data_IF_864628559253
#
_entry.id   IF_864628559253
#
_cell.length_a   1.000
_cell.length_b   1.000
_cell.length_c   1.000
_cell.angle_alpha   90.00
_cell.angle_beta   90.00
_cell.angle_gamma   90.00
#
_symmetry.space_group_name_H-M   'P 1'
#
loop_
_entity.id
_entity.type
_entity.pdbx_description
1 polymer ?
#
# COMPACT_ATOMS: atom_id res chain seq x y z
N UNK A 1 -0.07 12.64 6.13
CA UNK A 1 1.52 12.06 6.11
C UNK A 1 0.83 10.57 6.42
N UNK A 2 2.04 9.40 5.86
CA UNK A 2 1.75 7.85 5.79
C UNK A 2 3.29 7.85 5.89
N UNK A 3 2.82 6.82 6.87
CA UNK A 3 3.48 5.11 6.43
C UNK A 3 3.37 3.72 6.07
N UNK A 4 4.52 2.93 6.01
CA UNK A 4 3.93 1.37 5.53
C UNK A 4 4.96 0.74 6.48
N UNK A 5 4.50 -0.23 7.12
CA UNK A 5 5.23 -1.10 7.89
C UNK A 5 5.06 -2.65 6.78
N UNK A 6 6.39 -3.46 6.28
CA UNK A 6 5.15 -4.43 5.93
C UNK A 6 5.64 -5.91 6.65
N UNK A 7 5.45 -6.27 6.72
CA UNK A 7 5.57 -7.41 7.82
C UNK A 7 5.90 -8.78 7.23
N UNK A 8 6.67 -9.45 7.00
CA UNK A 8 7.66 -9.46 8.09
C UNK A 8 8.71 -8.37 8.04
N UNK A 9 8.80 -7.42 8.85
CA UNK A 9 9.85 -6.24 8.38
C UNK A 9 11.53 -6.81 8.61
N UNK A 10 12.41 -6.62 7.31
CA UNK A 10 13.45 -7.05 7.85
C UNK A 10 14.26 -7.01 9.24
N UNK A 11 14.76 -6.96 10.21
CA UNK A 11 14.84 -6.75 11.27
C UNK A 11 14.70 -6.53 12.61
N UNK A 12 13.61 -6.65 12.41
CA UNK A 12 12.04 -6.89 13.17
C UNK A 12 12.24 -8.21 13.91
N UNK A 13 12.08 -8.47 14.90
CA UNK A 13 12.26 -10.10 15.51
C UNK A 13 10.70 -10.34 15.43
N UNK A 14 10.23 -11.64 14.77
CA UNK A 14 8.83 -11.67 14.96
C UNK A 14 8.14 -11.40 16.40
N UNK A 15 8.79 -11.57 17.15
CA UNK A 15 8.19 -11.67 18.68
C UNK A 15 7.60 -9.86 18.87
N UNK A 16 8.27 -9.10 18.38
CA UNK A 16 8.34 -7.87 18.52
C UNK A 16 7.21 -7.30 17.47
N UNK A 17 6.64 -8.03 16.45
CA UNK A 17 5.66 -7.70 15.70
C UNK A 17 4.43 -8.53 16.00
N UNK A 18 4.77 -8.84 16.94
CA UNK A 18 3.25 -9.52 17.97
C UNK A 18 3.29 -8.57 19.20
N UNK A 19 4.24 -8.27 19.76
CA UNK A 19 4.00 -7.31 21.04
C UNK A 19 3.40 -5.80 20.69
N UNK A 20 2.07 -6.06 21.59
CA UNK A 20 1.88 -4.60 21.78
C UNK A 20 1.83 -3.55 22.49
N UNK A 21 2.89 -4.01 22.99
CA UNK A 21 4.14 -2.82 23.64
C UNK A 21 4.95 -2.14 22.54
N UNK A 22 5.23 -2.84 21.95
CA UNK A 22 6.07 -2.35 20.74
C UNK A 22 5.40 -1.57 19.32
N UNK A 23 3.98 -1.92 19.55
CA UNK A 23 3.12 -1.50 18.15
C UNK A 23 2.66 -0.26 18.98
N UNK A 24 2.72 -0.01 20.29
CA UNK A 24 2.14 1.11 20.91
C UNK A 24 3.21 2.18 20.84
N UNK A 25 4.53 1.59 20.65
CA UNK A 25 5.46 2.63 21.22
C UNK A 25 5.59 3.12 19.65
N UNK A 26 5.78 2.47 18.45
CA UNK A 26 5.53 2.90 17.30
C UNK A 26 4.57 3.38 16.61
N UNK A 27 3.63 3.28 17.34
CA UNK A 27 2.53 4.03 16.65
C UNK A 27 2.25 5.61 17.51
N UNK A 28 2.92 5.73 18.61
CA UNK A 28 3.36 7.00 19.03
C UNK A 28 4.29 7.70 18.66
N UNK A 29 5.84 6.68 18.24
CA UNK A 29 6.63 7.58 17.31
C UNK A 29 6.33 7.98 16.27
N UNK A 30 4.77 6.97 15.57
CA UNK A 30 4.70 8.03 14.05
C UNK A 30 3.89 9.30 14.32
N UNK A 31 2.90 9.13 15.50
CA UNK A 31 2.26 10.75 15.77
C UNK A 31 3.33 11.84 16.18
N UNK A 32 4.16 11.58 17.00
CA UNK A 32 5.23 12.37 16.99
C UNK A 32 6.25 12.80 15.25
N UNK A 33 6.03 12.11 14.70
CA UNK A 33 6.17 12.73 13.40
C UNK A 33 5.56 12.93 12.58
N UNK A 34 3.84 13.71 13.09
CA UNK A 34 3.27 13.87 12.48
C UNK A 34 2.33 12.91 11.43
N UNK A 35 2.54 11.63 11.13
CA UNK A 35 2.28 10.09 10.40
C UNK A 35 0.82 10.44 11.03
N UNK A 36 -0.32 10.31 10.58
CA UNK A 36 -1.65 10.00 10.55
C UNK A 36 -2.55 8.98 10.19
N UNK A 37 -1.41 7.75 9.46
CA UNK A 37 -2.05 7.01 8.31
C UNK A 37 -0.85 5.92 8.16
N UNK A 38 -0.95 4.93 8.96
CA UNK A 38 -0.25 3.65 8.67
C UNK A 38 -0.39 2.59 7.93
N UNK A 39 -0.19 1.78 7.37
CA UNK A 39 -0.14 0.07 6.47
C UNK A 39 0.42 -0.69 8.08
N UNK A 40 0.03 -1.28 8.72
CA UNK A 40 0.81 -2.44 9.57
C UNK A 40 0.62 -3.70 9.30
N UNK A 41 0.87 -4.54 9.95
CA UNK A 41 1.38 -6.26 9.99
C UNK A 41 -0.28 -6.75 10.34
N UNK A 42 -0.68 -7.57 9.62
CA UNK A 42 -2.21 -8.01 9.84
C UNK A 42 -2.01 -9.07 11.13
N UNK A 43 -2.14 -8.27 11.76
CA UNK A 43 -2.07 -8.74 13.19
C UNK A 43 -2.60 -7.66 14.18
N UNK A 44 -4.16 -8.57 15.56
CA UNK A 44 -5.03 -7.93 16.13
C UNK A 44 -4.06 -6.89 16.95
N UNK A 45 -3.12 -7.11 17.75
CA UNK A 45 -2.30 -5.97 18.47
C UNK A 45 -1.85 -4.93 17.97
N UNK A 46 -1.37 -4.61 16.62
CA UNK A 46 -1.41 -3.81 16.17
C UNK A 46 -2.52 -2.56 15.84
N UNK A 47 -3.86 -3.44 15.66
CA UNK A 47 -5.35 -2.79 14.94
C UNK A 47 -5.80 -2.33 15.98
N UNK A 48 -5.81 -3.09 17.50
CA UNK A 48 -6.46 -2.66 18.85
C UNK A 48 -5.42 -1.37 19.46
N UNK A 49 -4.12 -1.36 19.17
CA UNK A 49 -3.59 -0.33 19.34
C UNK A 49 -3.46 1.11 18.52
N UNK A 50 -3.95 0.71 17.13
CA UNK A 50 -4.00 1.69 16.66
C UNK A 50 -5.69 2.45 16.82
N UNK A 51 -6.57 1.39 17.41
CA UNK A 51 -8.05 2.16 17.97
C UNK A 51 -7.19 2.97 18.72
N UNK A 52 -6.85 2.28 19.91
CA UNK A 52 -6.76 2.75 21.23
C UNK A 52 -5.79 4.34 21.06
N UNK A 53 -4.89 4.52 20.16
CA UNK A 53 -4.01 5.62 19.58
C UNK A 53 -4.77 6.93 19.12
N UNK A 54 -5.72 6.23 17.98
CA UNK A 54 -6.26 7.10 17.31
C UNK A 54 -5.54 7.27 15.69
N UNK A 55 -4.83 6.16 15.62
CA UNK A 55 -3.72 6.05 14.06
C UNK A 55 -4.80 5.85 13.11
N UNK A 56 -4.77 6.16 11.75
CA UNK A 56 -5.63 5.59 10.91
C UNK A 56 -5.03 4.68 10.45
N UNK A 57 -5.80 3.02 10.10
CA UNK A 57 -4.85 2.59 9.07
C UNK A 57 -5.55 2.19 7.85
N UNK A 58 -4.96 2.10 6.59
CA UNK A 58 -5.44 1.51 5.44
C UNK A 58 -4.82 -0.05 5.19
N UNK A 59 -5.66 -0.75 5.11
CA UNK A 59 -5.64 -2.61 5.31
C UNK A 59 -6.19 -3.14 3.92
N UNK A 60 -5.54 -4.20 3.88
CA UNK A 60 -6.65 -5.19 3.21
C UNK A 60 -5.57 -5.66 2.27
N UNK A 61 -5.61 -6.04 0.87
CA UNK A 61 -4.82 -6.98 0.14
C UNK A 61 -4.00 -6.24 -0.80
N UNK A 62 -2.66 -6.24 0.01
CA UNK A 62 -1.55 -5.90 -0.56
C UNK A 62 -0.77 -6.67 -1.86
N UNK A 63 -1.43 -7.52 -2.66
CA UNK A 63 -0.95 -8.28 -3.42
C UNK A 63 -1.89 -8.25 -4.66
N UNK A 64 -2.14 -9.51 -5.55
CA UNK A 64 -3.09 -10.09 -6.33
C UNK A 64 -4.18 -10.65 -5.60
N UNK A 65 -5.72 -10.52 -6.61
CA UNK A 65 -6.43 -10.83 -5.62
C UNK A 65 -5.99 -12.74 -5.58
N UNK A 66 -6.66 -13.38 -4.53
CA UNK A 66 -6.55 -14.78 -4.26
C UNK A 66 -6.95 -15.21 -5.53
N UNK A 67 -6.31 -16.42 -5.95
CA UNK A 67 -6.72 -17.13 -7.22
C UNK A 67 -6.30 -16.08 -8.22
N UNK A 68 -5.95 -15.49 -8.44
CA UNK A 68 -5.71 -14.63 -9.57
C UNK A 68 -4.03 -14.60 -10.16
N UNK A 69 -3.85 -14.67 -11.77
CA UNK A 69 -2.92 -15.29 -12.02
C UNK A 69 -2.02 -13.43 -12.55
N UNK A 70 -0.81 -13.37 -12.79
CA UNK A 70 -0.44 -12.33 -13.61
C UNK A 70 -1.32 -11.52 -15.19
N UNK A 71 -2.08 -12.96 -15.75
CA UNK A 71 -2.55 -12.38 -17.15
C UNK A 71 -4.07 -12.30 -17.02
N UNK A 72 -4.70 -13.12 -15.67
CA UNK A 72 -5.93 -12.72 -15.68
C UNK A 72 -6.38 -12.79 -14.06
N UNK A 73 -7.52 -11.93 -13.97
CA UNK A 73 -8.55 -12.21 -12.58
C UNK A 73 -8.68 -13.51 -12.20
N UNK A 74 -8.94 -13.71 -11.16
CA UNK A 74 -9.64 -14.85 -10.38
C UNK A 74 -11.65 -14.80 -11.43
N UNK A 75 -11.71 -16.32 -11.69
CA UNK A 75 -12.89 -16.87 -13.03
C UNK A 75 -14.24 -16.61 -11.95
N UNK A 76 -14.06 -17.64 -10.49
CA UNK A 76 -15.17 -17.39 -9.99
C UNK A 76 -15.26 -15.76 -8.98
N UNK A 77 -16.21 -15.23 -9.87
CA UNK A 77 -16.58 -13.67 -8.83
C UNK A 77 -17.16 -14.30 -7.27
N UNK A 78 -18.15 -15.23 -7.14
CA UNK A 78 -18.71 -15.01 -6.07
C UNK A 78 -17.70 -15.37 -5.07
N UNK A 79 -16.89 -17.12 -4.93
CA UNK A 79 -15.72 -17.07 -4.20
C UNK A 79 -15.02 -16.11 -4.30
N UNK A 80 -14.84 -15.40 -4.67
CA UNK A 80 -13.37 -13.83 -4.86
C UNK A 80 -13.96 -12.57 -4.22
N UNK A 81 -15.85 -12.65 -4.06
CA UNK A 81 -16.17 -11.64 -3.49
C UNK A 81 -16.43 -12.40 -2.26
N UNK A 82 -17.01 -13.62 -1.85
CA UNK A 82 -16.72 -13.93 -0.31
C UNK A 82 -15.09 -14.22 0.56
N UNK A 83 -14.56 -14.47 -0.12
CA UNK A 83 -13.46 -14.13 0.20
C UNK A 83 -12.54 -12.98 0.94
N UNK A 84 -13.09 -11.95 -0.25
CA UNK A 84 -12.66 -10.33 0.30
C UNK A 84 -13.69 -10.20 1.75
N UNK A 85 -14.87 -10.64 2.02
CA UNK A 85 -15.59 -10.08 2.85
C UNK A 85 -14.89 -10.78 4.06
N UNK A 86 -14.70 -11.94 3.63
CA UNK A 86 -14.49 -13.25 5.29
C UNK A 86 -13.12 -13.00 5.64
N UNK A 87 -12.42 -12.99 4.72
CA UNK A 87 -10.60 -13.30 5.10
C UNK A 87 -10.17 -11.97 4.78
N UNK A 88 -10.20 -10.89 3.32
CA UNK A 88 -9.08 -10.30 3.03
C UNK A 88 -9.65 -8.58 3.96
N UNK A 89 -10.87 -8.48 4.15
CA UNK A 89 -11.28 -7.55 4.94
C UNK A 89 -12.34 -7.44 6.14
N UNK A 90 -12.94 -8.78 6.00
CA UNK A 90 -13.77 -8.99 7.73
C UNK A 90 -12.59 -8.86 8.89
N UNK A 91 -11.59 -9.80 8.72
CA UNK A 91 -10.93 -9.31 10.31
C UNK A 91 -11.05 -6.95 10.64
N UNK A 92 -11.14 -6.43 9.87
CA UNK A 92 -11.05 -5.37 9.97
C UNK A 92 -12.54 -4.11 10.21
N UNK A 93 -13.20 -4.91 9.92
CA UNK A 93 -14.68 -4.31 10.07
C UNK A 93 -14.97 -3.75 11.51
N UNK A 94 -14.64 -4.53 12.34
CA UNK A 94 -14.72 -3.85 13.95
C UNK A 94 -13.54 -2.61 14.08
N UNK A 95 -12.80 -2.19 13.37
CA UNK A 95 -11.78 -1.49 14.07
C UNK A 95 -12.13 -0.06 13.27
N UNK A 96 -12.54 1.02 14.32
CA UNK A 96 -13.27 2.40 13.71
C UNK A 96 -11.42 3.13 13.10
N UNK A 97 -10.13 2.89 12.99
CA UNK A 97 -9.21 3.04 12.56
C UNK A 97 -8.70 2.46 11.41
N UNK A 98 -9.51 1.91 10.92
CA UNK A 98 -9.77 1.54 9.50
C UNK A 98 -10.50 1.95 8.83
N UNK A 99 -10.14 3.01 7.95
CA UNK A 99 -10.03 4.28 6.82
C UNK A 99 -10.39 3.71 5.73
N UNK A 100 -9.38 3.23 4.84
CA UNK A 100 -9.60 2.81 3.91
C UNK A 100 -9.20 1.66 3.40
N UNK A 101 -9.80 0.74 2.49
CA UNK A 101 -9.51 -0.56 2.31
C UNK A 101 -9.04 -0.46 1.26
N UNK A 102 -8.11 -1.61 0.68
CA UNK A 102 -7.54 -2.05 -0.84
C UNK A 102 -7.49 -3.53 -1.31
N UNK A 103 -8.06 -3.09 -2.31
CA UNK A 103 -8.43 -4.56 -2.94
C UNK A 103 -7.40 -5.56 -4.14
N UNK A 104 -6.42 -4.69 -4.08
CA UNK A 104 -5.49 -4.90 -5.14
C UNK A 104 -4.16 -4.20 -5.13
N UNK A 105 -2.78 -4.88 -5.44
CA UNK A 105 -1.74 -4.31 -5.19
C UNK A 105 -0.55 -4.08 -6.63
N UNK A 106 -0.78 -3.13 -7.85
CA UNK A 106 -0.06 -3.35 -8.61
C UNK A 106 -0.47 -4.46 -9.65
N UNK A 107 -1.76 -4.64 -10.44
CA UNK A 107 -1.89 -5.57 -10.68
C UNK A 107 -2.32 -4.60 -12.50
N UNK A 108 -2.37 -5.36 -13.38
CA UNK A 108 -2.16 -4.98 -14.95
C UNK A 108 -2.80 -3.73 -15.07
N UNK A 109 -2.97 -2.81 -15.68
CA UNK A 109 -3.70 -1.66 -16.05
C UNK A 109 -3.76 -1.21 -17.18
N UNK A 110 -3.41 -2.06 -18.43
CA UNK A 110 -3.15 -1.43 -19.92
C UNK A 110 -3.24 -3.04 -20.43
N UNK A 111 -3.83 -2.86 -21.81
CA UNK A 111 -3.92 -3.70 -22.69
C UNK A 111 -5.20 -4.81 -22.22
N UNK A 112 -5.38 -5.63 -23.02
CA UNK A 112 -6.20 -6.83 -22.73
C UNK A 112 -6.32 -7.31 -21.23
N UNK A 113 -5.43 -7.64 -20.74
CA UNK A 113 -4.95 -8.08 -19.27
C UNK A 113 -5.29 -6.68 -18.28
N UNK A 114 -5.12 -5.77 -18.49
CA UNK A 114 -5.77 -4.72 -17.47
C UNK A 114 -6.95 -4.33 -17.79
N UNK A 115 -7.45 -4.62 -18.75
CA UNK A 115 -8.76 -4.31 -18.97
C UNK A 115 -9.69 -5.24 -18.40
N UNK A 116 -9.74 -6.59 -18.23
CA UNK A 116 -10.05 -7.81 -17.38
C UNK A 116 -9.75 -7.51 -16.11
N UNK A 117 -8.47 -6.77 -15.02
CA UNK A 117 -8.08 -6.53 -14.13
C UNK A 117 -9.59 -5.27 -13.97
N UNK A 118 -9.46 -4.61 -14.95
CA UNK A 118 -10.46 -2.85 -14.71
C UNK A 118 -11.91 -3.53 -14.86
N UNK A 119 -12.45 -4.22 -15.50
CA UNK A 119 -13.90 -5.14 -14.54
C UNK A 119 -13.70 -5.90 -14.05
N UNK A 120 -12.96 -6.62 -13.47
CA UNK A 120 -12.98 -7.47 -11.98
C UNK A 120 -13.33 -6.85 -10.88
N UNK A 121 -12.11 -5.82 -10.80
CA UNK A 121 -11.90 -4.69 -9.44
C UNK A 121 -13.02 -3.84 -9.57
N UNK A 122 -13.65 -3.32 -10.84
CA UNK A 122 -14.95 -2.23 -10.57
C UNK A 122 -16.11 -2.82 -9.84
N UNK A 123 -16.62 -4.48 -10.80
CA UNK A 123 -17.65 -5.05 -9.90
C UNK A 123 -17.44 -5.69 -8.65
N UNK A 124 -16.24 -5.74 -8.47
CA UNK A 124 -15.61 -5.98 -7.10
C UNK A 124 -15.92 -4.80 -5.81
N UNK A 125 -15.33 -3.71 -6.18
CA UNK A 125 -15.87 -2.27 -6.15
C UNK A 125 -17.09 -2.47 -5.46
N UNK A 126 -17.99 -2.42 -6.36
CA UNK A 126 -19.69 -2.27 -6.85
C UNK A 126 -20.00 -3.04 -5.39
N UNK A 127 -19.53 -4.53 -5.62
CA UNK A 127 -20.38 -5.49 -4.38
C UNK A 127 -19.57 -5.03 -2.92
N UNK A 128 -18.33 -4.54 -2.71
CA UNK A 128 -17.72 -4.44 -1.57
C UNK A 128 -18.60 -2.94 -1.01
N UNK A 129 -18.43 -1.86 -1.80
CA UNK A 129 -19.26 -0.76 -1.53
C UNK A 129 -20.46 -1.07 -1.03
N UNK A 130 -21.63 -1.84 -1.48
CA UNK A 130 -23.02 -2.20 -0.74
C UNK A 130 -22.73 -3.05 0.13
N UNK A 131 -21.71 -3.47 0.48
CA UNK A 131 -21.68 -4.23 1.89
C UNK A 131 -20.97 -3.36 2.81
N UNK A 132 -19.86 -2.47 2.70
CA UNK A 132 -19.38 -1.51 4.05
C UNK A 132 -19.13 -0.17 3.15
N UNK A 133 -20.35 0.91 3.24
CA UNK A 133 -20.19 1.90 2.85
C UNK A 133 -19.40 3.47 2.99
N UNK A 134 -18.90 2.53 4.73
CA UNK A 134 -18.51 3.26 5.52
C UNK A 134 -16.79 3.84 5.48
N UNK A 135 -16.40 2.97 5.03
CA UNK A 135 -14.64 3.33 4.58
C UNK A 135 -14.42 3.35 2.84
N UNK A 136 -13.61 4.24 2.78
CA UNK A 136 -13.29 4.69 1.08
C UNK A 136 -11.89 3.36 0.54
N UNK A 137 -12.40 2.81 -0.66
CA UNK A 137 -11.74 2.41 -1.36
C UNK A 137 -10.76 2.64 -2.39
N UNK A 138 -9.79 1.87 -2.24
CA UNK A 138 -8.61 1.76 -3.45
C UNK A 138 -8.40 0.18 -4.28
N UNK A 139 -8.78 0.39 -5.03
CA UNK A 139 -9.51 -0.58 -5.79
C UNK A 139 -7.68 -1.44 -6.59
N UNK A 140 -6.86 -0.80 -7.06
CA UNK A 140 -5.74 -0.97 -7.14
C UNK A 140 -4.38 -0.08 -6.89
N UNK A 141 -4.08 -0.83 -6.09
CA UNK A 141 -2.59 0.62 -5.55
C UNK A 141 -1.72 0.64 -6.29
N UNK A 142 -1.27 1.51 -6.83
CA UNK A 142 -0.28 1.98 -7.63
C UNK A 142 -0.76 2.54 -9.02
N UNK A 143 -1.71 2.09 -9.68
CA UNK A 143 -2.56 2.02 -10.88
C UNK A 143 -4.17 2.04 -10.49
N UNK A 144 -4.15 3.58 -10.29
CA UNK A 144 -5.77 3.68 -10.69
C UNK A 144 -6.54 3.33 -11.39
N UNK A 145 -7.87 3.08 -10.27
CA UNK A 145 -9.22 2.85 -11.60
C UNK A 145 -10.54 3.32 -12.13
N UNK A 146 -9.72 4.78 -12.04
CA UNK A 146 -10.55 5.95 -12.47
C UNK A 146 -11.65 5.82 -11.54
N UNK A 147 -13.05 5.98 -12.21
CA UNK A 147 -14.28 6.33 -11.10
C UNK A 147 -14.37 4.76 -10.63
N UNK A 148 -13.76 3.52 -10.80
CA UNK A 148 -13.91 2.45 -9.73
C UNK A 148 -13.37 2.61 -8.90
N UNK A 149 -13.34 3.52 -7.89
CA UNK A 149 -12.84 3.55 -6.35
C UNK A 149 -13.25 4.82 -5.99
N UNK A 150 -13.04 4.76 -5.26
CA UNK A 150 -13.40 5.94 -4.50
C UNK A 150 -11.87 7.03 -3.97
N UNK A 151 -10.86 6.27 -4.41
CA UNK A 151 -9.32 7.11 -4.31
C UNK A 151 -8.53 6.90 -5.38
N UNK A 152 -7.66 7.65 -5.94
CA UNK A 152 -7.02 6.97 -6.71
C UNK A 152 -5.60 6.98 -6.59
N UNK A 153 -4.68 5.88 -6.95
CA UNK A 153 -3.84 5.79 -5.86
C UNK A 153 -2.69 5.39 -7.27
N UNK A 154 -1.16 5.69 -6.70
CA UNK A 154 -0.23 6.05 -7.68
C UNK A 154 0.95 5.62 -7.09
N UNK A 155 2.11 4.84 -7.19
CA UNK A 155 2.95 4.24 -6.77
C UNK A 155 4.00 5.17 -8.00
N UNK A 156 4.65 5.78 -7.36
CA UNK A 156 5.77 6.52 -8.07
C UNK A 156 7.39 6.90 -6.94
N UNK A 157 8.30 6.67 -7.16
CA UNK A 157 9.36 6.16 -6.58
C UNK A 157 9.96 7.62 -7.07
N UNK A 158 9.58 8.44 -8.26
CA UNK A 158 10.27 9.42 -8.99
C UNK A 158 10.81 10.46 -8.24
N UNK A 159 9.86 10.93 -7.28
CA UNK A 159 10.42 12.32 -6.47
C UNK A 159 12.26 12.33 -5.60
N UNK A 160 12.27 10.51 -5.50
CA UNK A 160 14.06 10.44 -4.43
C UNK A 160 14.62 10.35 -6.35
N UNK A 161 14.14 9.71 -7.33
CA UNK A 161 15.29 9.58 -7.97
C UNK A 161 15.84 10.82 -9.30
N UNK A 162 14.91 11.86 -9.16
CA UNK A 162 15.12 12.34 -9.82
C UNK A 162 14.97 14.05 -8.77
N UNK A 163 15.45 13.86 -7.64
CA UNK A 163 15.26 15.48 -6.70
C UNK A 163 14.40 16.14 -6.72
N UNK A 164 13.65 15.63 -7.22
CA UNK A 164 12.31 17.07 -6.98
C UNK A 164 10.91 16.58 -7.44
N UNK A 165 10.59 16.41 -6.07
CA UNK A 165 8.85 16.28 -5.91
C UNK A 165 7.85 17.07 -6.71
N UNK A 166 8.15 18.34 -6.90
CA UNK A 166 7.75 19.20 -7.83
C UNK A 166 7.69 18.73 -9.10
N UNK A 167 8.91 18.45 -9.65
CA UNK A 167 8.85 17.76 -11.24
C UNK A 167 7.79 16.82 -11.60
N UNK A 168 7.98 16.18 -10.30
CA UNK A 168 6.88 14.87 -9.93
C UNK A 168 5.76 15.21 -10.08
N UNK A 169 5.42 16.56 -9.53
CA UNK A 169 3.94 17.20 -8.97
C UNK A 169 3.35 17.40 -10.89
N UNK A 170 4.14 18.25 -11.57
CA UNK A 170 4.45 18.69 -12.61
C UNK A 170 4.24 17.92 -13.86
N UNK A 171 4.73 16.80 -13.82
CA UNK A 171 5.11 15.43 -14.88
C UNK A 171 3.96 15.23 -15.09
N UNK A 172 3.27 15.21 -16.17
CA UNK A 172 1.79 14.67 -16.75
C UNK A 172 2.32 13.00 -17.38
N UNK A 173 2.70 12.53 -16.08
CA UNK A 173 2.40 11.22 -16.02
C UNK A 173 0.92 10.77 -16.64
N UNK A 174 0.82 9.75 -17.54
CA UNK A 174 -0.21 9.40 -18.41
C UNK A 174 -1.33 8.59 -17.17
N UNK A 175 -0.43 7.92 -15.89
CA UNK A 175 -1.80 7.21 -14.97
C UNK A 175 -1.85 8.34 -13.80
N UNK A 176 -1.12 9.36 -13.40
CA UNK A 176 -2.03 10.29 -12.94
C UNK A 176 -2.65 11.28 -13.23
N UNK A 177 -2.91 11.35 -15.04
CA UNK A 177 -3.52 11.81 -15.66
C UNK A 177 -5.11 11.27 -16.30
N UNK A 178 -5.00 10.01 -16.10
CA UNK A 178 -5.76 8.89 -16.19
C UNK A 178 -7.64 8.98 -14.96
N UNK A 179 -6.71 9.71 -14.08
CA UNK A 179 -7.90 10.02 -13.46
C UNK A 179 -8.67 10.92 -13.82
N UNK A 180 -10.03 10.20 -14.48
CA UNK A 180 -11.33 10.65 -15.65
C UNK A 180 -11.75 11.64 -15.36
N UNK A 181 -12.26 11.86 -14.00
CA UNK A 181 -13.07 12.97 -12.90
C UNK A 181 -12.28 13.73 -12.46
N UNK A 182 -11.18 13.80 -12.15
CA UNK A 182 -10.14 15.07 -11.42
C UNK A 182 -11.01 15.48 -10.82
N UNK A 183 -11.87 14.03 -9.73
CA UNK A 183 -12.92 14.38 -9.07
C UNK A 183 -12.27 13.77 -7.44
N UNK A 184 -11.66 12.83 -7.95
CA UNK A 184 -11.11 11.88 -6.72
C UNK A 184 -9.66 12.17 -6.17
N UNK A 185 -9.58 12.03 -4.35
CA UNK A 185 -8.76 12.12 -4.09
C UNK A 185 -7.15 11.26 -4.26
N UNK A 186 -6.16 11.85 -4.49
CA UNK A 186 -4.93 11.47 -5.12
C UNK A 186 -4.51 10.68 -3.88
N UNK A 187 -3.70 10.03 -3.72
CA UNK A 187 -3.08 9.40 -2.52
C UNK A 187 -1.80 8.63 -2.93
N UNK A 188 -0.95 8.36 -2.53
CA UNK A 188 0.45 7.62 -2.90
C UNK A 188 1.16 6.86 -1.98
N UNK A 189 0.20 5.37 -1.99
CA UNK A 189 0.40 4.50 -1.16
C UNK A 189 2.11 3.96 -1.17
N UNK A 190 2.79 4.64 -1.96
CA UNK A 190 4.32 3.76 -2.38
C UNK A 190 4.49 4.88 -2.78
N UNK A 191 5.71 5.64 -2.85
CA UNK A 191 6.25 7.03 -3.41
C UNK A 191 7.61 7.24 -2.60
N UNK A 192 8.41 6.75 -1.57
CA UNK A 192 9.77 6.52 -1.21
C UNK A 192 9.75 5.31 -0.76
N UNK A 193 11.48 4.72 -1.59
CA UNK A 193 10.83 2.81 -1.78
C UNK A 193 12.74 3.39 -0.75
N UNK A 194 12.98 3.60 0.79
CA UNK A 194 14.88 2.93 1.33
C UNK A 194 14.17 1.75 2.17
N UNK A 195 15.39 0.74 1.94
CA UNK A 195 15.41 0.07 2.86
C UNK A 195 16.59 0.13 3.41
N UNK A 196 16.33 -0.03 5.10
CA UNK A 196 17.57 -0.01 5.83
C UNK A 196 17.63 -1.15 6.38
N UNK A 197 18.52 -1.76 6.70
CA UNK A 197 19.37 -2.69 7.43
C UNK A 197 19.25 -2.44 9.17
N UNK A 198 19.23 -3.46 9.56
CA UNK A 198 19.09 -3.52 10.85
C UNK A 198 20.28 -3.00 11.45
N UNK A 199 21.16 -2.33 11.02
CA UNK A 199 22.29 -1.73 11.48
C UNK A 199 22.03 -0.44 10.76
N UNK A 200 21.09 0.65 11.24
CA UNK A 200 20.37 1.55 10.42
C UNK A 200 20.86 1.87 9.05
N UNK A 201 21.70 1.11 8.24
CA UNK A 201 22.28 1.49 6.90
C UNK A 201 21.59 0.89 5.93
N UNK A 202 21.64 2.13 4.59
CA UNK A 202 20.62 1.75 3.39
C UNK A 202 21.05 0.51 3.10
N UNK A 203 20.20 -0.44 2.70
CA UNK A 203 20.26 -1.68 1.97
C UNK A 203 19.80 -1.81 0.40
N UNK A 204 21.20 -1.22 -0.53
CA UNK A 204 21.01 -0.65 -1.34
C UNK A 204 20.22 -2.22 -2.16
N UNK A 205 20.51 -3.21 -1.83
CA UNK A 205 20.24 -4.62 -2.58
C UNK A 205 19.25 -5.39 -1.69
N UNK A 206 17.69 -5.07 -1.16
CA UNK A 206 17.10 -5.63 -0.21
C UNK A 206 16.46 -6.98 -1.00
N UNK A 207 16.30 -6.96 -2.14
CA UNK A 207 15.86 -7.97 -3.38
C UNK A 207 16.44 -8.42 -3.88
N UNK A 208 18.18 -8.34 -4.09
CA UNK A 208 19.01 -8.86 -4.58
C UNK A 208 19.89 -9.49 -3.58
N UNK A 209 20.11 -10.59 -3.39
CA UNK A 209 21.08 -11.23 -2.62
C UNK A 209 22.99 -10.58 -3.24
N UNK A 210 22.93 -10.03 -4.51
CA UNK A 210 24.19 -9.77 -4.61
C UNK A 210 24.60 -7.87 -4.50
N UNK A 211 25.68 -7.36 -3.42
CA UNK A 211 26.15 -6.48 -3.58
C UNK A 211 25.90 -5.93 -4.72
N UNK A 212 25.93 -4.23 -5.07
CA UNK A 212 26.64 -4.46 -6.39
C UNK A 212 25.50 -4.60 -7.86
N UNK A 213 24.35 -5.24 -7.76
CA UNK A 213 23.21 -5.98 -8.35
C UNK A 213 22.24 -4.46 -8.99
N UNK A 214 22.63 -3.82 -10.53
CA UNK A 214 22.06 -2.60 -11.07
C UNK A 214 20.35 -2.97 -10.78
N UNK A 215 19.90 -3.66 -10.21
CA UNK A 215 18.28 -4.17 -9.79
C UNK A 215 18.14 -3.47 -8.73
N UNK A 216 18.79 -3.07 -8.37
CA UNK A 216 18.54 -2.29 -7.04
C UNK A 216 17.10 -1.26 -7.15
N UNK A 217 16.15 -1.22 -6.11
CA UNK A 217 15.19 -0.12 -6.58
C UNK A 217 15.75 1.25 -5.94
N UNK A 218 16.27 0.87 -4.61
CA UNK A 218 16.51 2.25 -3.97
C UNK A 218 17.87 3.29 -4.88
N UNK A 219 18.30 2.60 -5.92
CA UNK A 219 19.48 3.46 -6.80
C UNK A 219 21.03 3.60 -6.39
N UNK A 220 21.13 5.16 -6.03
CA UNK A 220 22.80 4.93 -5.72
C UNK A 220 22.90 5.87 -4.58
N UNK A 221 22.43 5.79 -3.30
CA UNK A 221 22.75 6.07 -2.64
C UNK A 221 23.75 5.12 -1.63
N UNK A 222 24.83 4.71 -1.66
CA UNK A 222 26.16 4.18 -1.28
C UNK A 222 25.82 3.68 0.47
N UNK A 223 25.60 4.75 0.73
CA UNK A 223 26.16 4.68 2.65
C UNK A 223 24.34 6.11 3.01
N UNK A 224 24.24 5.86 4.19
CA UNK A 224 23.74 6.92 5.27
C UNK A 224 24.00 7.96 4.93
N UNK A 225 25.07 9.15 4.84
CA UNK A 225 25.78 10.19 4.73
C UNK A 225 25.00 11.39 3.54
N UNK A 226 24.74 9.88 2.39
CA UNK A 226 24.94 10.65 0.95
C UNK A 226 23.02 10.54 0.81
N UNK A 227 22.38 9.96 1.84
CA UNK A 227 21.12 10.20 2.15
C UNK A 227 20.46 11.40 2.91
N UNK A 228 21.11 11.86 3.72
CA UNK A 228 21.13 13.56 4.44
C UNK A 228 21.60 14.78 3.47
N UNK A 229 22.27 14.64 2.47
CA UNK A 229 22.55 15.63 1.46
C UNK A 229 21.13 15.82 0.85
#
# INVERSE_FOLDING_TARGET
RGNAINPPERGIPEQLEQSKDFARDYVRYMKSLHINIIRIPDNQNWMDVCDEEGMMIFAGRYGRPKHATKTAPPTDFELSLKTYKEIDLGPFTSHPSVVIYILSNEMPYEGKVGDLYRDFLTRMYQELKKWDSTRLYICNAGYGLGKSADIYDVHRYWGWYYNSFLTYLNMRDKAMWQNPGKVQPITFTECVGNYTGIDGRFNLCSRTKQPGSQKCWTGHLPDAEQAEA
#
